data_IF_896317817248
#
_entry.id   IF_896317817248
#
_cell.length_a   1.000
_cell.length_b   1.000
_cell.length_c   1.000
_cell.angle_alpha   90.00
_cell.angle_beta   90.00
_cell.angle_gamma   90.00
#
_symmetry.space_group_name_H-M   'P 1'
#
loop_
_entity.id
_entity.type
_entity.pdbx_description
1 polymer ?
#
# COMPACT_ATOMS: atom_id res chain seq x y z
N UNK A 1 4.24 4.80 -1.56
CA UNK A 1 2.91 5.07 -2.19
C UNK A 1 1.96 5.54 -2.49
N UNK A 2 1.37 6.10 -3.05
CA UNK A 2 -0.27 6.79 -2.63
C UNK A 2 -1.12 6.10 -2.85
N UNK A 3 -2.45 6.15 -1.89
CA UNK A 3 -3.03 5.52 -2.60
C UNK A 3 -4.12 6.62 -1.99
N UNK A 4 -5.91 6.14 -2.50
CA UNK A 4 -6.94 6.80 -2.53
C UNK A 4 -7.87 6.22 -1.66
N UNK A 5 -7.87 6.44 0.17
CA UNK A 5 -8.79 5.87 0.76
C UNK A 5 -10.50 6.38 0.29
N UNK A 6 -11.00 5.56 0.88
CA UNK A 6 -12.93 5.38 0.60
C UNK A 6 -13.64 6.57 0.80
N UNK A 7 -12.69 7.39 1.69
CA UNK A 7 -13.36 8.65 2.00
C UNK A 7 -12.49 9.93 1.18
N UNK A 8 -12.18 9.45 0.05
CA UNK A 8 -11.32 10.58 -1.28
C UNK A 8 -10.30 11.39 -0.32
N UNK A 9 -9.20 10.79 0.33
CA UNK A 9 -8.23 11.40 0.99
C UNK A 9 -7.02 10.61 0.24
N UNK A 10 -6.17 11.63 0.05
CA UNK A 10 -4.80 10.87 -0.22
C UNK A 10 -3.44 10.48 1.03
N UNK A 11 -3.41 8.99 0.86
CA UNK A 11 -2.18 8.62 1.70
C UNK A 11 -1.44 8.54 1.47
N UNK A 12 -0.27 8.59 2.21
CA UNK A 12 1.31 7.79 1.62
C UNK A 12 1.53 6.58 2.85
N UNK A 13 2.16 5.77 1.87
CA UNK A 13 2.21 4.45 2.90
C UNK A 13 3.97 4.71 2.50
N UNK A 14 4.34 5.03 3.57
CA UNK A 14 5.89 4.85 3.70
C UNK A 14 6.78 3.90 3.82
N UNK A 15 8.04 3.67 3.74
CA UNK A 15 8.92 2.54 3.98
C UNK A 15 8.60 2.10 5.11
N UNK A 16 8.20 1.02 5.47
CA UNK A 16 8.06 0.39 6.74
C UNK A 16 6.84 0.28 6.76
N UNK A 17 5.65 0.66 6.43
CA UNK A 17 4.67 0.68 7.37
C UNK A 17 3.87 -1.14 7.36
N UNK A 18 3.10 -1.14 8.19
CA UNK A 18 2.79 -2.37 8.84
C UNK A 18 1.08 -2.64 7.53
N UNK A 19 1.41 -3.46 6.77
CA UNK A 19 0.15 -3.73 5.97
C UNK A 19 -0.12 -5.43 6.07
N UNK A 20 -0.16 -5.96 7.23
CA UNK A 20 -0.77 -7.14 7.29
C UNK A 20 -1.93 -7.56 7.58
N UNK A 21 -2.50 -8.19 6.81
CA UNK A 21 -3.69 -8.56 6.45
C UNK A 21 -4.85 -6.96 5.76
N UNK A 22 -3.91 -6.38 5.02
CA UNK A 22 -4.65 -5.82 4.14
C UNK A 22 -4.77 -6.28 2.72
N UNK A 23 -5.91 -6.38 2.20
CA UNK A 23 -6.12 -7.16 0.72
C UNK A 23 -5.20 -5.90 -0.35
N UNK A 24 -4.14 -6.86 -1.02
CA UNK A 24 -3.44 -5.54 -1.88
C UNK A 24 -3.76 -6.87 -3.20
N UNK A 25 -4.28 -7.43 -3.40
CA UNK A 25 -4.69 -8.34 -4.57
C UNK A 25 -5.29 -7.60 -6.07
N UNK A 26 -4.97 -6.38 -5.86
CA UNK A 26 -5.55 -5.29 -6.67
C UNK A 26 -4.13 -4.09 -6.96
N UNK A 27 -3.31 -4.30 -6.04
CA UNK A 27 -2.52 -3.15 -5.68
C UNK A 27 -1.38 -3.83 -7.03
N UNK A 28 -1.17 -2.31 -7.68
CA UNK A 28 0.15 -2.55 -8.11
C UNK A 28 1.73 -2.51 -7.74
N UNK A 29 1.78 -3.98 -7.27
CA UNK A 29 3.16 -3.71 -7.06
C UNK A 29 4.42 -3.60 -7.42
N UNK A 30 4.42 -3.31 -9.04
CA UNK A 30 5.66 -3.02 -9.88
C UNK A 30 6.93 -1.98 -9.24
N UNK A 31 8.19 -2.71 -8.30
CA UNK A 31 8.61 -1.67 -8.14
C UNK A 31 9.25 -1.68 -6.15
N UNK A 32 7.94 -2.63 -5.58
CA UNK A 32 7.85 -2.69 -4.21
C UNK A 32 9.24 -3.87 -3.75
N UNK A 33 9.72 -3.65 -2.01
CA UNK A 33 10.48 -4.08 -2.05
C UNK A 33 9.51 -5.22 -1.22
N UNK A 34 9.30 -6.44 -1.47
CA UNK A 34 8.72 -7.60 -0.90
C UNK A 34 9.38 -8.42 0.13
N UNK A 35 9.40 -8.27 1.16
CA UNK A 35 10.26 -9.45 2.01
C UNK A 35 9.38 -10.32 2.86
N UNK A 36 10.23 -11.56 2.82
CA UNK A 36 9.69 -13.20 2.63
C UNK A 36 9.51 -13.19 4.29
#
# INVERSE_FOLDING_TARGET
MKVTGADGKEYTIEPGANLSGVDLSYADLRGAILKS
#
